data_IF_779989576307
#
_entry.id   IF_779989576307
#
_cell.length_a   1.000
_cell.length_b   1.000
_cell.length_c   1.000
_cell.angle_alpha   90.00
_cell.angle_beta   90.00
_cell.angle_gamma   90.00
#
_symmetry.space_group_name_H-M   'P 1'
#
loop_
_entity.id
_entity.type
_entity.pdbx_description
1 polymer ?
#
# COMPACT_ATOMS: atom_id res chain seq x y z
N UNK A 1 -13.82 -2.56 3.15
CA UNK A 1 -13.51 -2.84 4.03
C UNK A 1 -12.74 -2.00 4.67
N UNK A 2 -12.60 -1.41 6.13
CA UNK A 2 -12.17 -0.81 6.94
C UNK A 2 -11.39 -1.21 7.77
N UNK A 3 -10.11 -0.52 8.39
CA UNK A 3 -9.59 -0.69 9.81
C UNK A 3 -9.29 0.87 10.41
N UNK A 4 -9.17 1.45 11.37
CA UNK A 4 -9.63 2.34 11.86
C UNK A 4 -8.66 2.57 12.97
N UNK A 5 -8.05 3.49 13.33
CA UNK A 5 -7.57 4.00 14.83
C UNK A 5 -7.32 5.22 15.19
N UNK A 6 -6.96 6.07 16.20
CA UNK A 6 -6.64 7.25 16.62
C UNK A 6 -5.51 7.64 16.08
N UNK A 7 -4.63 7.12 15.21
CA UNK A 7 -3.71 7.52 14.34
C UNK A 7 -3.20 7.80 13.34
N UNK A 8 -4.50 6.60 11.93
CA UNK A 8 -4.19 5.95 11.27
C UNK A 8 -5.50 5.48 10.94
N UNK A 9 -5.92 5.66 9.41
CA UNK A 9 -6.77 4.45 8.82
C UNK A 9 -6.38 3.80 7.11
N UNK A 10 -7.36 2.57 7.17
CA UNK A 10 -7.06 2.07 5.69
C UNK A 10 -8.36 1.99 5.69
N UNK A 11 -8.43 2.39 4.20
CA UNK A 11 -10.08 1.56 3.64
C UNK A 11 -9.58 1.04 2.43
N UNK A 12 -10.58 -0.14 1.74
CA UNK A 12 -10.65 -0.71 0.46
C UNK A 12 -12.22 0.53 0.21
N UNK A 13 -11.87 0.46 -0.96
CA UNK A 13 -13.43 0.65 -1.95
C UNK A 13 -13.21 -0.16 -3.14
N UNK A 14 -14.23 -0.98 -3.31
CA UNK A 14 -14.43 -2.18 -4.12
C UNK A 14 -14.99 -1.61 -5.76
N UNK A 15 -15.48 -0.34 -5.50
CA UNK A 15 -16.44 0.18 -6.70
C UNK A 15 -14.93 0.74 -7.76
N UNK A 16 -13.67 1.23 -7.15
CA UNK A 16 -12.66 1.91 -7.93
C UNK A 16 -11.79 0.96 -7.51
N UNK A 17 -11.58 -0.49 -6.65
CA UNK A 17 -10.50 -0.89 -6.74
C UNK A 17 -9.41 -0.32 -5.89
N UNK A 18 -9.88 0.53 -4.61
CA UNK A 18 -8.60 1.42 -4.18
C UNK A 18 -8.22 0.77 -2.91
N UNK A 19 -7.08 0.71 -2.06
CA UNK A 19 -6.88 1.12 -1.30
C UNK A 19 -6.15 2.25 -0.74
N UNK A 20 -6.84 3.52 -0.35
CA UNK A 20 -6.18 4.23 0.60
C UNK A 20 -5.55 3.79 1.93
N UNK A 21 -4.65 4.09 2.36
CA UNK A 21 -3.80 4.51 3.75
C UNK A 21 -3.66 6.50 4.34
N UNK A 22 -3.93 6.43 5.16
CA UNK A 22 -3.63 8.09 5.53
C UNK A 22 -3.55 8.35 7.31
N UNK A 23 -2.68 9.11 7.36
CA UNK A 23 -2.19 9.18 8.75
C UNK A 23 -1.16 8.62 8.87
N UNK A 24 -1.35 8.01 10.33
CA UNK A 24 0.87 7.80 10.91
C UNK A 24 0.80 6.46 11.59
N UNK A 25 1.48 5.14 10.68
CA UNK A 25 1.65 4.03 10.95
C UNK A 25 2.75 3.71 11.89
N UNK A 26 2.59 3.88 13.09
CA UNK A 26 3.70 3.19 13.84
C UNK A 26 3.49 2.62 14.66
N UNK A 27 3.18 1.20 14.19
CA UNK A 27 2.98 0.24 14.39
C UNK A 27 4.35 -0.65 15.09
N UNK A 28 4.49 -1.45 16.65
CA UNK A 28 5.20 -1.99 16.59
C UNK A 28 5.44 -3.46 16.28
N UNK A 29 6.30 -3.72 15.76
CA UNK A 29 6.81 -5.36 14.73
C UNK A 29 5.19 -5.87 14.08
N UNK A 30 5.65 -7.03 13.46
CA UNK A 30 4.80 -8.01 12.68
C UNK A 30 3.24 -8.26 13.20
N UNK A 31 2.67 -8.69 14.36
CA UNK A 31 1.89 -8.35 14.85
C UNK A 31 0.69 -7.79 14.78
N UNK A 32 1.27 -6.50 15.13
CA UNK A 32 0.06 -5.52 15.04
C UNK A 32 -0.12 -5.39 13.09
N UNK A 33 0.57 -5.73 12.16
CA UNK A 33 0.50 -5.60 10.71
C UNK A 33 -0.75 -6.74 10.62
N UNK A 34 -0.79 -7.49 11.33
CA UNK A 34 -1.72 -8.37 11.02
C UNK A 34 -3.08 -8.15 10.34
N UNK A 35 -3.91 -7.78 10.73
CA UNK A 35 -4.89 -7.34 10.11
C UNK A 35 -4.74 -6.32 8.69
N UNK A 36 -3.73 -5.51 8.66
CA UNK A 36 -3.32 -5.10 7.06
C UNK A 36 -2.80 -5.93 6.59
N UNK A 37 -1.93 -6.95 6.63
CA UNK A 37 -1.57 -7.80 6.11
C UNK A 37 -3.18 -8.68 5.33
N UNK A 38 -3.56 -8.72 6.41
CA UNK A 38 -4.86 -9.48 5.79
C UNK A 38 -5.96 -9.24 4.87
N UNK A 39 -6.26 -7.65 5.10
CA UNK A 39 -7.06 -7.06 4.26
C UNK A 39 -6.06 -7.05 2.52
N UNK A 40 -4.85 -6.72 2.81
CA UNK A 40 -4.02 -6.44 1.54
C UNK A 40 -4.17 -8.28 1.01
N UNK A 41 -3.99 -8.85 1.35
CA UNK A 41 -4.02 -10.34 0.81
C UNK A 41 -5.55 -10.62 0.28
N UNK A 42 -6.50 -10.38 1.48
CA UNK A 42 -7.61 -10.37 0.68
C UNK A 42 -8.18 -9.66 -0.63
N UNK A 43 -8.05 -8.31 -0.79
CA UNK A 43 -7.80 -7.98 -2.05
C UNK A 43 -6.74 -8.17 -2.95
N UNK A 44 -5.46 -8.89 -2.51
CA UNK A 44 -5.31 -9.47 -3.77
C UNK A 44 -5.91 -10.55 -4.49
N UNK A 45 -6.27 -11.58 -3.53
CA UNK A 45 -6.49 -13.06 -3.69
C UNK A 45 -7.75 -12.59 -4.36
N UNK A 46 -9.00 -11.28 -4.36
CA UNK A 46 -9.71 -11.18 -5.39
C UNK A 46 -9.42 -11.12 -7.04
N UNK A 47 -7.85 -11.07 -7.08
CA UNK A 47 -7.53 -11.28 -8.76
C UNK A 47 -7.74 -10.06 -9.12
N UNK A 48 -8.16 -8.89 -9.07
CA UNK A 48 -8.34 -7.62 -10.37
C UNK A 48 -7.81 -7.30 -11.11
N UNK A 49 -8.27 -6.71 -12.22
CA UNK A 49 -7.63 -6.32 -13.20
C UNK A 49 -6.12 -5.13 -12.93
N UNK A 50 -7.03 -4.17 -12.19
CA UNK A 50 -6.23 -3.01 -11.77
C UNK A 50 -6.15 -2.96 -10.05
N UNK A 51 -5.28 -2.46 -9.47
CA UNK A 51 -5.41 -2.33 -8.28
C UNK A 51 -4.07 -1.08 -8.01
N UNK A 52 -4.93 0.32 -7.26
CA UNK A 52 -4.89 1.37 -6.67
C UNK A 52 -4.25 1.44 -5.13
N UNK A 53 -3.20 1.78 -4.77
CA UNK A 53 -2.80 2.00 -3.68
C UNK A 53 -2.15 3.10 -3.43
N UNK A 54 -3.10 3.85 -2.71
CA UNK A 54 -3.52 5.41 -2.47
C UNK A 54 -2.51 5.90 -0.87
N UNK A 55 -1.41 6.67 -1.26
CA UNK A 55 -0.90 6.55 -0.55
C UNK A 55 -0.44 8.21 -0.11
N UNK A 56 -1.20 9.32 -0.38
CA UNK A 56 -0.97 10.56 -0.61
C UNK A 56 -1.26 11.36 0.27
N UNK A 57 -2.07 10.62 1.36
CA UNK A 57 -2.41 11.08 2.79
C UNK A 57 -1.89 10.38 3.79
N UNK A 58 -0.73 9.35 3.63
CA UNK A 58 0.08 8.58 4.73
C UNK A 58 1.18 9.68 4.98
N UNK A 59 1.45 10.50 5.87
CA UNK A 59 2.19 11.08 6.28
C UNK A 59 3.40 10.60 7.10
N UNK A 60 3.17 9.31 8.01
CA UNK A 60 4.21 8.50 8.44
C UNK A 60 3.92 6.85 8.18
N UNK A 61 5.19 6.16 8.24
CA UNK A 61 5.20 4.50 8.29
C UNK A 61 6.46 4.52 8.60
N UNK A 62 6.87 3.39 9.45
CA UNK A 62 7.93 2.70 9.76
C UNK A 62 8.65 2.28 8.69
N UNK A 63 9.86 1.70 9.31
CA UNK A 63 10.84 0.06 8.59
C UNK A 63 9.53 -1.24 8.46
N UNK A 64 8.75 -1.52 9.35
CA UNK A 64 7.95 -2.37 9.43
C UNK A 64 7.22 -2.04 8.25
N UNK A 65 6.09 -1.13 8.59
CA UNK A 65 5.67 -0.80 7.24
C UNK A 65 5.82 -0.93 5.86
N UNK A 66 7.09 -0.24 5.49
CA UNK A 66 7.20 -0.70 4.03
C UNK A 66 7.64 -2.17 3.90
N UNK A 67 8.07 -2.88 5.04
CA UNK A 67 8.38 -3.91 4.74
C UNK A 67 7.43 -4.91 4.13
N UNK A 68 5.70 -4.38 4.89
CA UNK A 68 4.66 -5.58 4.91
C UNK A 68 4.46 -5.02 3.30
N UNK A 69 4.37 -3.55 2.20
CA UNK A 69 3.87 -3.09 1.61
C UNK A 69 4.52 -2.96 0.24
N UNK A 70 6.36 -3.89 0.37
CA UNK A 70 6.98 -4.44 -0.31
C UNK A 70 7.02 -5.69 -0.79
N UNK A 71 6.09 -6.22 0.18
CA UNK A 71 5.82 -7.81 0.20
C UNK A 71 4.74 -7.55 -0.76
N UNK A 72 3.68 -6.66 0.01
CA UNK A 72 2.50 -6.87 -1.23
C UNK A 72 3.19 -6.92 -2.17
N UNK A 73 3.43 -5.91 -2.77
CA UNK A 73 4.02 -5.14 -4.37
C UNK A 73 4.72 -6.45 -4.71
N UNK A 74 5.50 -7.35 -4.11
CA UNK A 74 5.67 -8.60 -4.37
C UNK A 74 5.16 -9.39 -4.78
N UNK A 75 3.94 -9.75 -4.19
CA UNK A 75 2.93 -10.50 -3.96
C UNK A 75 2.48 -10.86 -5.56
N UNK A 76 1.40 -8.94 -5.45
CA UNK A 76 1.06 -8.79 -6.80
C UNK A 76 1.63 -8.80 -8.21
N UNK A 77 2.86 -8.61 -8.43
CA UNK A 77 3.95 -8.93 -8.79
C UNK A 77 3.83 -10.45 -9.81
N UNK A 78 4.32 -11.63 -8.45
CA UNK A 78 4.09 -12.76 -8.65
C UNK A 78 2.77 -13.37 -9.48
N UNK A 79 1.59 -12.77 -8.79
CA UNK A 79 0.52 -12.98 -9.96
C UNK A 79 0.38 -12.75 -10.83
N UNK A 80 0.73 -11.65 -11.41
CA UNK A 80 1.31 -11.53 -13.16
C UNK A 80 -0.02 -10.96 -13.91
N UNK A 81 -1.35 -10.97 -12.88
CA UNK A 81 -2.66 -10.68 -14.18
C UNK A 81 -3.40 -9.37 -13.45
N UNK A 82 -2.48 -8.93 -12.36
CA UNK A 82 -2.63 -7.33 -11.45
C UNK A 82 -2.52 -6.14 -11.99
N UNK A 83 -2.53 -5.30 -12.64
CA UNK A 83 -1.73 -3.99 -12.78
C UNK A 83 -1.79 -2.87 -11.98
N UNK A 84 -1.18 -2.57 -11.31
CA UNK A 84 -0.94 -1.94 -10.37
C UNK A 84 -0.33 -0.42 -10.19
N UNK A 85 -1.31 0.60 -9.43
CA UNK A 85 -0.89 1.66 -9.36
C UNK A 85 -0.69 2.79 -8.05
N UNK A 86 0.70 3.09 -7.58
CA UNK A 86 0.40 3.37 -6.22
C UNK A 86 0.76 5.14 -6.70
N UNK A 87 -0.46 6.23 -5.34
CA UNK A 87 -0.59 7.06 -5.84
C UNK A 87 0.30 7.77 -4.62
N UNK A 88 1.14 8.50 -5.11
CA UNK A 88 2.16 9.19 -3.89
C UNK A 88 2.10 10.74 -3.52
N UNK A 89 2.70 11.35 -2.71
CA UNK A 89 2.59 12.80 -2.39
C UNK A 89 4.11 13.28 -2.30
N UNK A 90 4.56 14.26 -3.37
CA UNK A 90 6.04 14.93 -3.40
C UNK A 90 6.09 15.87 -2.09
N UNK A 91 4.89 16.31 -1.12
CA UNK A 91 5.07 16.95 0.38
C UNK A 91 5.31 15.92 0.93
N UNK A 92 5.22 14.64 1.28
CA UNK A 92 5.84 14.15 2.17
C UNK A 92 6.85 12.78 2.02
N UNK A 93 7.94 13.44 2.62
CA UNK A 93 9.37 13.09 2.76
C UNK A 93 10.16 11.54 2.46
N UNK A 94 9.41 10.71 2.88
CA UNK A 94 9.32 9.68 3.01
C UNK A 94 9.19 8.80 1.66
N UNK A 95 8.35 9.24 1.17
CA UNK A 95 7.26 8.90 -0.24
C UNK A 95 8.26 8.47 -1.20
N UNK A 96 8.74 9.91 -1.89
CA UNK A 96 9.82 10.04 -2.84
C UNK A 96 10.84 8.95 -3.00
N UNK A 97 11.86 8.64 -2.07
CA UNK A 97 12.80 7.14 -2.35
C UNK A 97 11.93 5.77 -2.11
N UNK A 98 10.91 6.12 -0.74
CA UNK A 98 10.53 4.54 -1.06
C UNK A 98 9.76 3.83 -1.79
N UNK A 99 8.64 5.07 -2.23
CA UNK A 99 8.18 4.50 -3.91
C UNK A 99 8.64 4.14 -4.77
N UNK A 100 9.34 5.20 -5.13
CA UNK A 100 10.76 4.41 -5.97
C UNK A 100 11.07 3.50 -5.97
N UNK A 101 11.25 3.01 -4.75
CA UNK A 101 12.15 1.76 -4.71
C UNK A 101 11.17 0.36 -4.73
N UNK A 102 9.65 0.54 -4.71
CA UNK A 102 8.60 -0.22 -5.14
C UNK A 102 8.29 -1.01 -6.48
N UNK A 103 9.10 0.11 -7.42
CA UNK A 103 9.05 -0.03 -8.94
C UNK A 103 10.31 -1.12 -9.15
N UNK A 104 11.81 -1.36 -8.45
CA UNK A 104 12.84 -1.90 -8.20
C UNK A 104 11.73 -3.48 -8.45
N UNK A 105 11.00 -3.57 -7.12
CA UNK A 105 10.39 -4.48 -6.60
C UNK A 105 9.69 -5.11 -7.97
N UNK A 106 8.73 -4.58 -8.61
CA UNK A 106 7.70 -4.54 -9.73
C UNK A 106 8.01 -3.41 -10.61
N UNK A 107 8.68 -3.46 -11.91
CA UNK A 107 8.97 -2.70 -13.09
C UNK A 107 7.65 -2.42 -13.56
N UNK A 108 6.69 -3.00 -13.71
CA UNK A 108 5.32 -2.79 -14.87
C UNK A 108 4.98 -1.83 -13.34
N UNK A 109 5.26 -1.51 -11.66
CA UNK A 109 4.20 -0.59 -10.86
C UNK A 109 3.94 0.69 -11.58
N UNK A 110 2.75 1.12 -12.05
CA UNK A 110 3.28 3.00 -12.26
C UNK A 110 2.77 3.59 -10.92
N UNK A 111 3.79 5.04 -10.53
CA UNK A 111 3.84 5.49 -9.50
C UNK A 111 3.40 6.83 -9.40
N UNK A 112 2.91 7.35 -9.04
CA UNK A 112 1.78 9.03 -9.48
C UNK A 112 2.74 9.83 -8.15
N UNK A 113 3.84 10.77 -8.21
CA UNK A 113 3.69 11.45 -7.09
C UNK A 113 3.44 12.83 -7.65
N UNK A 114 2.71 13.24 -7.10
CA UNK A 114 1.45 14.66 -7.02
C UNK A 114 2.72 15.78 -5.96
#
# INVERSE_FOLDING_TARGET
MEIQSKDYSIFYDSVTTTISCQGSLRLNGMEEYASIVKLLNDVADHDPPTLTLNLRNLEFLNSSGINVISKFVIKIRQKGTIQMLVLGSKSIPWQGKSLKNLQRLMPKLQLELE
#
